data_IF_011204976134
#
_entry.id   IF_011204976134
#
_cell.length_a   1.000
_cell.length_b   1.000
_cell.length_c   1.000
_cell.angle_alpha   90.00
_cell.angle_beta   90.00
_cell.angle_gamma   90.00
#
_symmetry.space_group_name_H-M   'P 1'
#
loop_
_entity.id
_entity.type
_entity.pdbx_description
1 polymer ?
#
# COMPACT_ATOMS: atom_id res chain seq x y z
N UNK A 1 -2.83 -19.22 -12.34
CA UNK A 1 -2.39 -19.22 -11.59
C UNK A 1 -1.50 -17.70 -11.42
N UNK A 2 -1.66 -16.70 -11.25
CA UNK A 2 -0.30 -15.74 -11.14
C UNK A 2 -0.02 -15.93 -9.73
N UNK A 3 1.17 -16.32 -9.47
CA UNK A 3 1.60 -15.82 -8.29
C UNK A 3 1.55 -14.66 -7.76
N UNK A 4 1.38 -14.01 -6.51
CA UNK A 4 1.87 -12.16 -6.14
C UNK A 4 3.20 -12.27 -6.09
N UNK A 5 3.63 -11.16 -6.37
CA UNK A 5 5.20 -11.24 -6.42
C UNK A 5 5.85 -10.81 -4.89
N UNK A 6 6.61 -11.83 -4.54
CA UNK A 6 6.88 -11.34 -3.14
C UNK A 6 7.38 -9.86 -2.99
N UNK A 7 8.56 -9.25 -3.63
CA UNK A 7 8.75 -8.06 -3.76
C UNK A 7 7.63 -6.74 -3.70
N UNK A 8 6.16 -7.32 -4.42
CA UNK A 8 5.19 -6.52 -4.38
C UNK A 8 4.52 -6.31 -2.51
N UNK A 9 4.73 -7.03 -2.26
CA UNK A 9 4.84 -7.27 -0.38
C UNK A 9 5.56 -6.04 0.12
N UNK A 10 6.43 -6.39 0.19
CA UNK A 10 7.28 -5.37 0.94
C UNK A 10 7.20 -4.03 -0.01
N UNK A 11 7.11 -3.40 -0.97
CA UNK A 11 6.69 -2.40 -1.18
C UNK A 11 5.67 -1.92 -0.54
N UNK A 12 4.30 -2.75 -0.55
CA UNK A 12 3.05 -2.81 -0.39
C UNK A 12 3.61 -2.44 1.45
N UNK A 13 3.88 -3.15 1.94
CA UNK A 13 4.53 -2.93 3.69
C UNK A 13 5.10 -1.12 3.44
N UNK A 14 6.08 -0.76 2.86
CA UNK A 14 7.13 0.57 2.89
C UNK A 14 6.14 1.39 2.33
N UNK A 15 5.00 0.94 1.66
CA UNK A 15 4.20 2.65 1.18
C UNK A 15 3.05 2.65 2.26
N UNK A 16 2.60 1.43 3.17
CA UNK A 16 1.75 1.84 4.47
C UNK A 16 2.61 2.69 5.60
N UNK A 17 3.89 1.87 5.90
CA UNK A 17 4.78 2.16 6.97
C UNK A 17 5.19 3.75 6.99
N UNK A 18 5.66 4.08 5.75
CA UNK A 18 5.82 5.40 5.44
C UNK A 18 4.55 6.27 5.61
N UNK A 19 3.38 5.96 5.36
CA UNK A 19 2.68 7.03 5.40
C UNK A 19 1.84 7.24 6.90
N UNK A 20 1.40 5.60 7.41
CA UNK A 20 0.65 5.50 8.89
C UNK A 20 1.64 5.50 10.04
N UNK A 21 3.13 5.68 9.71
CA UNK A 21 4.37 5.31 10.36
C UNK A 21 3.99 3.70 11.44
N UNK A 22 3.11 3.09 11.15
CA UNK A 22 3.19 1.80 11.64
C UNK A 22 4.13 0.98 11.42
N UNK A 23 4.59 0.30 12.64
CA UNK A 23 5.66 -0.91 12.43
C UNK A 23 5.29 -1.83 11.45
N UNK A 24 6.55 -2.34 10.95
CA UNK A 24 6.86 -3.81 9.99
C UNK A 24 5.88 -4.65 9.91
N UNK A 25 5.95 -5.12 11.32
CA UNK A 25 5.26 -6.51 11.76
C UNK A 25 3.90 -6.26 12.00
N UNK A 26 3.35 -5.35 12.20
CA UNK A 26 1.83 -5.06 12.40
C UNK A 26 1.06 -5.15 10.86
N UNK A 27 2.32 -4.28 9.91
CA UNK A 27 1.38 -4.24 8.59
C UNK A 27 1.64 -5.86 7.63
N UNK A 28 2.80 -6.57 8.32
CA UNK A 28 3.00 -7.90 7.84
C UNK A 28 1.94 -8.64 8.44
N UNK A 29 1.43 -8.27 9.16
CA UNK A 29 0.05 -9.40 9.83
C UNK A 29 -0.67 -9.45 9.09
N UNK A 30 -0.96 -7.89 8.16
CA UNK A 30 -2.44 -7.68 7.30
C UNK A 30 -2.61 -8.93 6.77
N UNK A 31 -3.71 -9.37 5.95
CA UNK A 31 -4.24 -9.97 4.93
C UNK A 31 -3.86 -9.17 3.52
N UNK A 32 -3.70 -9.59 2.57
CA UNK A 32 -3.28 -9.09 1.13
C UNK A 32 -4.40 -8.35 0.93
N UNK A 33 -5.23 -8.62 1.29
CA UNK A 33 -6.80 -7.38 0.91
C UNK A 33 -6.88 -6.52 1.74
N UNK A 34 -5.97 -6.33 2.84
CA UNK A 34 -6.52 -4.89 4.01
C UNK A 34 -5.12 -4.34 3.38
N UNK A 35 -3.73 -5.02 3.23
CA UNK A 35 -2.75 -4.08 2.43
C UNK A 35 -3.01 -3.19 0.92
N UNK A 36 -3.56 -3.84 0.30
CA UNK A 36 -4.64 -3.09 -1.21
C UNK A 36 -5.36 -2.68 -0.69
N UNK A 37 -6.47 -2.71 0.49
CA UNK A 37 -7.68 -1.06 0.94
C UNK A 37 -6.52 -0.17 1.70
N UNK A 38 -5.56 -0.83 2.24
CA UNK A 38 -4.92 0.35 2.82
C UNK A 38 -4.06 1.33 1.90
N UNK A 39 -3.53 0.77 0.77
CA UNK A 39 -2.79 1.68 -0.45
C UNK A 39 -3.57 1.88 -0.89
N UNK A 40 -5.00 1.87 -1.41
CA UNK A 40 -6.08 2.47 -1.68
C UNK A 40 -6.39 3.56 -1.55
N UNK A 41 -6.76 3.69 0.03
CA UNK A 41 -7.01 4.62 0.79
C UNK A 41 -5.99 6.11 0.69
N UNK A 42 -5.01 5.69 1.21
CA UNK A 42 -3.74 6.15 1.29
C UNK A 42 -3.53 7.11 -0.37
N UNK A 43 -3.53 6.42 -1.04
CA UNK A 43 -3.43 7.07 -2.52
C UNK A 43 -4.59 7.63 -2.47
N UNK A 44 -6.00 7.74 -2.41
CA UNK A 44 -6.99 8.22 -2.55
C UNK A 44 -6.94 10.24 -1.69
N UNK A 45 -5.79 9.75 -0.61
CA UNK A 45 -5.82 11.19 0.12
C UNK A 45 -5.07 11.91 -0.02
N UNK A 46 -3.55 11.48 -0.74
CA UNK A 46 -2.85 11.67 -1.29
C UNK A 46 -2.95 12.44 -2.76
N UNK A 47 -3.36 11.81 -3.16
CA UNK A 47 -4.08 12.40 -4.52
C UNK A 47 -5.14 13.50 -4.70
N UNK A 48 -5.47 13.51 -3.50
CA UNK A 48 -6.65 15.15 -3.27
C UNK A 48 -5.92 15.98 -2.57
N UNK A 49 -4.93 15.56 -1.92
CA UNK A 49 -3.93 16.83 -1.25
C UNK A 49 -3.15 17.72 -2.53
N UNK A 50 -2.79 16.41 -3.22
CA UNK A 50 -1.31 17.28 -3.86
C UNK A 50 -2.00 17.44 -5.75
N UNK A 51 -2.81 17.38 -6.03
CA UNK A 51 -4.03 17.55 -7.37
C UNK A 51 -3.22 16.55 -8.50
N UNK A 52 -2.49 15.36 -8.16
CA UNK A 52 -2.28 14.36 -8.40
C UNK A 52 -0.98 13.84 -8.92
N UNK A 53 -0.43 12.65 -8.22
CA UNK A 53 0.26 11.61 -8.96
C UNK A 53 -0.57 10.56 -9.28
N UNK A 54 -0.79 9.76 -10.22
CA UNK A 54 -1.63 8.31 -10.58
C UNK A 54 -0.60 7.41 -9.44
N UNK A 55 -1.95 6.60 -9.16
CA UNK A 55 -1.98 5.78 -8.05
C UNK A 55 -0.49 4.18 -8.97
N UNK A 56 0.70 4.62 -8.02
CA UNK A 56 1.55 3.21 -8.57
C UNK A 56 0.98 1.70 -7.94
N UNK A 57 0.02 1.69 -7.63
CA UNK A 57 -0.78 0.43 -7.18
C UNK A 57 -1.61 -0.47 -8.01
N UNK A 58 -2.19 0.84 -9.00
CA UNK A 58 -2.99 0.16 -9.65
C UNK A 58 -2.17 -1.30 -10.91
N UNK A 59 -2.75 -1.86 -10.43
CA UNK A 59 -2.31 -3.42 -11.81
C UNK A 59 -3.77 -3.79 -12.21
#
# INVERSE_FOLDING_TARGET
MILYPADKIYEEIAFIAYYTHWQHSEIASFSHAERKRWCSEISKINSKLNDTPENIFSI
#
